data_IF_752683412816
#
_entry.id   IF_752683412816
#
_cell.length_a   1.000
_cell.length_b   1.000
_cell.length_c   1.000
_cell.angle_alpha   90.00
_cell.angle_beta   90.00
_cell.angle_gamma   90.00
#
_symmetry.space_group_name_H-M   'P 1'
#
loop_
_entity.id
_entity.type
_entity.pdbx_description
1 polymer ?
#
# COMPACT_ATOMS: atom_id res chain seq x y z
N UNK A 1 3.34 20.57 -0.49
CA UNK A 1 2.66 21.22 0.33
C UNK A 1 1.33 21.02 -0.12
N UNK A 2 0.06 19.77 -0.28
CA UNK A 2 -1.31 20.44 -0.67
C UNK A 2 -2.02 20.22 0.91
N UNK A 3 -3.17 19.96 0.81
CA UNK A 3 -4.30 19.80 1.87
C UNK A 3 -4.36 18.54 2.77
N UNK A 4 -4.09 17.34 1.95
CA UNK A 4 -3.92 16.09 2.63
C UNK A 4 -2.53 16.10 3.45
N UNK A 5 -1.33 16.62 3.63
CA UNK A 5 -0.21 17.03 4.15
C UNK A 5 -0.41 17.44 5.35
N UNK A 6 -1.62 18.06 5.21
CA UNK A 6 -1.80 19.12 6.54
C UNK A 6 -3.06 18.55 7.21
N UNK A 7 -3.14 17.59 7.00
CA UNK A 7 -4.43 16.68 7.71
C UNK A 7 -6.07 17.61 7.70
N UNK A 8 -5.99 17.95 6.22
CA UNK A 8 -7.23 18.52 5.80
C UNK A 8 -7.67 17.78 4.70
N UNK A 9 -8.33 16.47 4.77
CA UNK A 9 -9.31 15.93 4.03
C UNK A 9 -10.39 16.84 3.06
N UNK A 10 -11.08 16.92 4.16
CA UNK A 10 -12.14 18.25 3.54
C UNK A 10 -12.23 19.64 2.61
N UNK A 11 -11.05 20.04 2.65
CA UNK A 11 -10.48 20.96 2.09
C UNK A 11 -9.93 20.92 0.57
N UNK A 12 -9.43 19.42 0.45
CA UNK A 12 -9.00 18.30 -0.56
C UNK A 12 -10.27 18.36 -1.17
N UNK A 13 -11.52 17.97 -0.68
CA UNK A 13 -11.86 16.80 -1.29
C UNK A 13 -13.32 18.10 -2.04
N UNK A 14 -13.24 19.46 -1.35
CA UNK A 14 -13.80 20.93 -1.87
C UNK A 14 -13.24 21.28 -2.90
N UNK A 15 -12.07 21.12 -3.36
CA UNK A 15 -10.66 21.38 -4.64
C UNK A 15 -11.31 20.39 -5.11
N UNK A 16 -11.22 19.21 -4.82
CA UNK A 16 -11.54 18.21 -5.73
C UNK A 16 -12.44 18.10 -6.55
N UNK A 17 -13.93 18.33 -6.32
CA UNK A 17 -15.19 18.42 -6.58
C UNK A 17 -15.62 20.26 -7.16
N UNK A 18 -15.02 20.79 -7.35
CA UNK A 18 -14.58 22.03 -8.33
C UNK A 18 -14.01 21.91 -9.90
N UNK A 19 -13.82 20.05 -9.70
CA UNK A 19 -12.52 19.80 -11.00
C UNK A 19 -14.00 19.50 -12.13
N UNK A 20 -13.72 20.14 -13.42
CA UNK A 20 -14.00 18.87 -14.51
C UNK A 20 -14.23 17.66 -14.39
N UNK A 21 -15.37 16.77 -15.13
CA UNK A 21 -15.08 15.50 -15.07
C UNK A 21 -13.85 15.34 -15.87
N UNK A 22 -13.52 15.53 -16.89
CA UNK A 22 -11.81 14.84 -17.21
C UNK A 22 -10.86 15.11 -16.25
N UNK A 23 -10.88 16.20 -16.01
CA UNK A 23 -9.75 16.41 -14.78
C UNK A 23 -9.57 15.71 -13.81
N UNK A 24 -11.08 14.66 -13.23
CA UNK A 24 -11.27 14.29 -12.36
C UNK A 24 -11.27 12.86 -12.63
N UNK A 25 -10.91 12.19 -13.91
CA UNK A 25 -10.40 11.03 -14.47
C UNK A 25 -8.83 11.09 -14.70
N UNK A 26 -8.07 12.21 -14.00
CA UNK A 26 -6.45 11.60 -14.52
C UNK A 26 -6.18 11.11 -13.35
N UNK A 27 -5.28 10.65 -13.35
CA UNK A 27 -4.43 9.24 -12.68
C UNK A 27 -3.82 9.99 -11.18
N UNK A 28 -3.25 11.01 -11.18
CA UNK A 28 -3.08 12.29 -10.04
C UNK A 28 -4.36 12.29 -9.30
N UNK A 29 -5.52 13.22 -10.23
CA UNK A 29 -6.55 13.26 -9.24
C UNK A 29 -6.92 12.46 -8.63
N UNK A 30 -7.38 10.67 -8.94
CA UNK A 30 -7.72 9.41 -8.81
C UNK A 30 -6.90 9.23 -7.52
N UNK A 31 -5.62 9.43 -8.02
CA UNK A 31 -4.73 9.05 -6.32
C UNK A 31 -4.99 9.99 -5.20
N UNK A 32 -5.42 10.96 -5.60
CA UNK A 32 -5.94 11.87 -3.87
C UNK A 32 -7.23 11.71 -3.87
N UNK A 33 -8.16 11.33 -4.93
CA UNK A 33 -8.95 11.07 -4.19
C UNK A 33 -9.20 9.75 -3.72
N UNK A 34 -8.26 8.90 -3.64
CA UNK A 34 -8.49 7.55 -3.02
C UNK A 34 -7.36 7.95 -1.69
N UNK A 35 -6.72 8.61 -1.39
CA UNK A 35 -5.89 9.42 -0.31
C UNK A 35 -6.67 9.95 0.59
N UNK A 36 -7.67 10.59 0.25
CA UNK A 36 -9.00 11.37 1.07
C UNK A 36 -9.75 10.21 1.52
N UNK A 37 -10.41 9.36 0.76
CA UNK A 37 -11.24 8.38 1.24
C UNK A 37 -10.00 7.23 2.62
N UNK A 38 -9.25 6.74 2.10
CA UNK A 38 -8.23 6.31 2.91
C UNK A 38 -8.05 6.90 4.32
N UNK A 39 -7.67 8.59 4.45
CA UNK A 39 -7.57 9.28 5.46
C UNK A 39 -9.09 9.57 6.09
N UNK A 40 -10.28 9.13 5.53
CA UNK A 40 -11.52 9.18 6.42
C UNK A 40 -11.89 7.86 6.85
N UNK A 41 -10.85 6.66 5.99
CA UNK A 41 -10.95 5.37 6.62
C UNK A 41 -12.37 4.74 6.02
N UNK A 42 -12.57 5.50 4.63
CA UNK A 42 -13.85 4.81 3.56
C UNK A 42 -13.61 3.78 3.41
N UNK A 43 -12.92 2.80 3.44
CA UNK A 43 -12.39 1.72 3.33
C UNK A 43 -13.08 1.16 2.04
N UNK A 44 -14.88 0.50 2.00
CA UNK A 44 -15.28 0.15 0.74
C UNK A 44 -15.57 1.06 -0.42
N UNK A 45 -15.34 2.37 -0.67
CA UNK A 45 -15.27 3.16 -1.76
C UNK A 45 -13.32 2.85 -1.75
N UNK A 46 -12.55 3.09 -0.67
CA UNK A 46 -11.16 3.20 -1.35
C UNK A 46 -10.92 2.24 -2.06
N UNK A 47 -11.36 1.21 -1.67
CA UNK A 47 -11.08 -0.25 -2.45
C UNK A 47 -11.61 -0.86 -3.86
N UNK A 48 -12.96 -0.02 -4.14
CA UNK A 48 -13.73 0.67 -5.36
C UNK A 48 -12.98 0.88 -6.10
N UNK A 49 -12.89 1.59 -5.60
CA UNK A 49 -11.75 3.01 -6.84
C UNK A 49 -10.04 2.56 -6.92
N UNK A 50 -9.60 2.07 -6.07
CA UNK A 50 -8.28 1.42 -6.35
C UNK A 50 -8.40 -0.13 -7.36
N UNK A 51 -9.34 -0.26 -7.01
CA UNK A 51 -9.96 -1.71 -7.74
C UNK A 51 -10.19 -1.26 -9.56
N UNK A 52 -10.46 -0.31 -9.48
CA UNK A 52 -11.39 0.40 -11.14
C UNK A 52 -9.75 1.07 -11.56
N UNK A 53 -8.98 1.68 -10.63
CA UNK A 53 -7.89 2.19 -11.29
C UNK A 53 -6.76 1.00 -11.47
N UNK A 54 -6.81 0.12 -10.97
CA UNK A 54 -5.91 -1.18 -11.21
C UNK A 54 -6.43 -1.66 -12.89
N UNK A 55 -8.04 -1.87 -13.16
CA UNK A 55 -8.71 -2.70 -14.04
C UNK A 55 -8.24 -1.87 -15.04
N UNK A 56 -7.66 -0.38 -15.09
CA UNK A 56 -7.64 0.74 -16.48
C UNK A 56 -5.94 0.84 -16.74
N UNK A 57 -5.37 0.28 -15.42
CA UNK A 57 -3.81 1.32 -15.17
C UNK A 57 -3.37 -0.51 -14.92
N UNK A 58 -3.35 -1.06 -15.19
CA UNK A 58 -2.90 -2.02 -14.68
C UNK A 58 -1.28 -2.12 -14.37
N UNK A 59 -0.07 -1.35 -15.08
CA UNK A 59 1.38 -1.44 -15.07
C UNK A 59 1.42 -0.32 -14.29
N UNK A 60 0.38 0.39 -12.97
CA UNK A 60 0.57 1.61 -12.13
C UNK A 60 0.84 0.53 -10.60
N UNK A 61 1.94 0.44 -10.24
CA UNK A 61 2.15 -0.27 -8.93
C UNK A 61 1.24 0.52 -7.68
N UNK A 62 0.95 1.97 -7.98
CA UNK A 62 0.72 2.23 -6.76
C UNK A 62 -1.22 2.29 -6.68
N UNK A 63 -2.01 2.00 -8.02
CA UNK A 63 -3.13 1.35 -7.75
C UNK A 63 -2.89 -0.04 -7.26
N UNK A 64 -2.10 -1.27 -7.41
CA UNK A 64 -2.46 -2.42 -6.64
C UNK A 64 -2.05 -2.28 -4.96
N UNK A 65 -1.11 -1.23 -4.57
CA UNK A 65 -0.37 -1.21 -3.20
C UNK A 65 -1.85 -0.88 -2.35
N UNK A 66 -2.53 0.51 -3.41
CA UNK A 66 -3.72 1.16 -2.45
C UNK A 66 -4.82 0.26 -2.35
N UNK A 67 -5.31 -1.06 -3.21
CA UNK A 67 -6.30 -1.51 -3.51
C UNK A 67 -5.99 -2.90 -2.13
N UNK A 68 -5.00 -3.33 -2.12
CA UNK A 68 -4.30 -4.38 -1.13
C UNK A 68 -5.05 -3.51 0.15
N UNK A 69 -4.29 -2.30 0.17
CA UNK A 69 -4.36 -1.41 1.42
C UNK A 69 -5.94 -1.81 2.08
N UNK A 70 -6.55 -0.93 1.36
CA UNK A 70 -7.99 -1.08 1.81
C UNK A 70 -8.93 -2.47 1.69
N UNK A 71 -8.67 -3.15 0.58
CA UNK A 71 -8.73 -4.75 0.98
C UNK A 71 -8.53 -5.40 2.40
N UNK A 72 -7.64 -4.75 2.85
CA UNK A 72 -7.73 -5.55 4.02
C UNK A 72 -8.27 -4.93 5.21
N UNK A 73 -8.74 -3.53 5.23
CA UNK A 73 -9.04 -3.08 6.32
C UNK A 73 -11.22 -3.19 5.88
N UNK A 74 -11.40 -2.82 4.60
CA UNK A 74 -12.97 -3.36 4.10
C UNK A 74 -13.37 -4.43 4.78
N UNK A 75 -14.82 -3.96 5.60
CA UNK A 75 -15.32 -5.30 6.25
C UNK A 75 -15.93 -6.77 5.01
N UNK A 76 -15.96 -7.49 5.33
CA UNK A 76 -15.87 -8.45 4.71
C UNK A 76 -14.81 -9.20 3.51
N UNK A 77 -13.93 -8.04 3.70
CA UNK A 77 -12.98 -8.95 2.97
C UNK A 77 -11.55 -9.19 3.98
N UNK A 78 -10.65 -9.04 3.73
CA UNK A 78 -9.18 -9.03 4.57
C UNK A 78 -7.72 -9.12 4.37
N UNK A 79 -6.76 -9.48 5.20
CA UNK A 79 -5.45 -9.71 5.09
C UNK A 79 -5.22 -10.71 3.86
N UNK A 80 -5.57 -12.16 3.53
CA UNK A 80 -5.71 -12.90 3.04
C UNK A 80 -5.93 -12.21 1.60
N UNK A 81 -6.89 -11.29 1.65
CA UNK A 81 -6.88 -11.08 0.17
C UNK A 81 -6.48 -10.32 -0.57
N UNK A 82 -6.13 -9.35 0.64
CA UNK A 82 -4.57 -8.22 0.34
C UNK A 82 -3.22 -8.71 -0.24
N UNK A 83 -3.01 -10.15 0.70
CA UNK A 83 -1.66 -10.74 0.28
C UNK A 83 -1.94 -11.47 -1.00
N UNK A 84 -3.25 -12.29 -1.82
CA UNK A 84 -3.54 -12.79 -2.71
C UNK A 84 -3.40 -11.80 -4.19
N UNK A 85 -3.70 -10.24 -3.60
CA UNK A 85 -3.85 -8.89 -4.89
C UNK A 85 -2.36 -8.48 -4.74
N UNK A 86 -1.50 -8.49 -3.95
CA UNK A 86 -0.28 -8.32 -4.10
C UNK A 86 0.78 -9.21 -4.73
N UNK A 87 0.52 -10.78 -4.55
CA UNK A 87 1.15 -11.41 -4.96
C UNK A 87 0.62 -11.73 -6.42
N UNK A 88 -0.41 -11.41 -7.09
CA UNK A 88 -0.74 -11.32 -8.84
C UNK A 88 0.15 -10.30 -9.32
N UNK A 89 0.60 -9.17 -8.31
CA UNK A 89 1.20 -8.49 -8.99
C UNK A 89 2.57 -8.17 -8.70
N UNK A 90 3.58 -9.14 -7.85
CA UNK A 90 4.48 -8.91 -7.32
C UNK A 90 5.83 -8.72 -8.81
N UNK A 91 5.82 -9.55 -9.64
CA UNK A 91 6.64 -10.12 -10.53
C UNK A 91 6.40 -9.13 -12.03
N UNK A 92 4.83 -8.11 -11.73
CA UNK A 92 4.52 -6.96 -12.90
C UNK A 92 5.90 -5.88 -12.65
N UNK A 93 6.12 -5.49 -11.57
CA UNK A 93 7.00 -4.72 -10.74
C UNK A 93 8.51 -5.07 -10.23
N UNK A 94 9.38 -5.49 -10.91
CA UNK A 94 10.47 -6.08 -10.58
C UNK A 94 11.57 -4.96 -9.62
N UNK A 95 11.13 -3.48 -10.19
CA UNK A 95 12.11 -2.97 -9.45
C UNK A 95 11.59 -1.91 -8.30
N UNK A 96 10.03 -2.60 -7.70
CA UNK A 96 9.31 -2.06 -6.89
C UNK A 96 9.09 -2.48 -5.30
N UNK A 97 9.87 -1.91 -4.10
CA UNK A 97 10.51 -2.46 -3.33
C UNK A 97 9.00 -2.43 -2.10
N UNK A 98 7.98 -1.86 -2.22
CA UNK A 98 6.70 -1.04 -1.42
C UNK A 98 6.30 -3.15 -1.78
N UNK A 99 5.86 -3.53 -2.70
CA UNK A 99 4.95 -4.58 -2.81
C UNK A 99 5.68 -5.91 -2.01
N UNK A 100 6.87 -6.45 -2.67
CA UNK A 100 7.20 -7.30 -1.43
C UNK A 100 7.09 -6.97 0.11
N UNK A 101 8.07 -6.06 0.61
CA UNK A 101 7.48 -5.33 1.92
C UNK A 101 6.21 -5.14 2.32
N UNK A 102 4.65 -4.79 1.87
CA UNK A 102 3.74 -5.22 2.25
C UNK A 102 2.98 -6.78 2.22
N UNK A 103 3.74 -7.55 1.46
CA UNK A 103 3.60 -9.19 1.09
C UNK A 103 4.26 -9.77 2.63
N UNK A 104 5.07 -9.05 3.24
CA UNK A 104 6.17 -9.57 4.39
C UNK A 104 5.36 -9.36 5.73
N UNK A 105 4.45 -7.72 5.53
CA UNK A 105 3.97 -7.43 6.47
C UNK A 105 2.63 -8.33 6.81
N UNK A 106 2.00 -8.45 5.58
CA UNK A 106 0.94 -9.24 6.11
C UNK A 106 1.60 -10.95 6.51
N UNK A 107 2.29 -11.41 5.60
CA UNK A 107 2.76 -12.86 6.24
C UNK A 107 2.83 -12.61 7.97
N UNK A 108 3.19 -11.31 8.33
CA UNK A 108 3.75 -11.33 9.95
C UNK A 108 2.47 -11.60 10.12
N UNK A 109 1.34 -10.78 9.69
CA UNK A 109 0.24 -10.67 10.16
C UNK A 109 -0.62 -11.87 10.62
N UNK A 110 -0.42 -12.78 9.21
CA UNK A 110 -0.64 -14.02 9.23
C UNK A 110 -0.04 -15.42 10.09
N UNK A 111 1.31 -14.82 10.56
CA UNK A 111 1.96 -15.80 11.10
C UNK A 111 2.36 -16.76 10.59
N UNK A 112 2.87 -16.30 9.21
CA UNK A 112 3.43 -16.93 7.88
C UNK A 112 4.95 -16.53 8.07
N UNK A 113 5.84 -16.79 9.47
CA UNK A 113 7.29 -16.04 9.49
C UNK A 113 8.09 -16.21 8.68
N UNK A 114 8.57 -17.55 8.03
CA UNK A 114 9.48 -17.84 7.16
C UNK A 114 9.15 -17.37 5.64
N UNK A 115 7.53 -17.04 5.32
CA UNK A 115 7.92 -16.13 4.27
C UNK A 115 7.79 -15.13 4.09
N UNK A 116 7.58 -14.17 5.40
CA UNK A 116 7.32 -12.68 5.40
C UNK A 116 9.16 -12.75 5.06
N UNK A 117 9.77 -13.20 5.55
CA UNK A 117 11.30 -13.46 5.59
C UNK A 117 12.04 -13.29 3.97
N UNK A 118 11.35 -13.99 3.69
CA UNK A 118 11.38 -14.25 2.29
C UNK A 118 11.39 -13.02 1.16
N UNK A 119 9.85 -12.51 1.50
CA UNK A 119 9.32 -11.13 1.41
C UNK A 119 10.41 -9.78 1.29
N UNK A 120 10.92 -9.40 2.42
CA UNK A 120 11.99 -8.79 2.89
C UNK A 120 13.40 -8.45 2.72
N UNK A 121 13.76 -10.15 1.98
CA UNK A 121 14.90 -10.37 1.02
C UNK A 121 14.68 -9.71 0.12
N UNK A 122 13.37 -9.93 -0.95
CA UNK A 122 12.86 -9.76 -2.07
C UNK A 122 12.75 -7.78 -2.41
N UNK A 123 12.22 -7.30 -1.16
CA UNK A 123 12.32 -5.86 -0.71
C UNK A 123 13.35 -5.11 -0.36
N UNK A 124 14.57 -5.94 0.26
CA UNK A 124 16.10 -5.71 0.08
C UNK A 124 16.67 -5.26 -1.28
N UNK A 125 16.74 -6.63 -1.69
CA UNK A 125 17.15 -6.77 -3.14
C UNK A 125 16.72 -5.55 -4.14
N UNK A 126 15.20 -4.87 -4.20
CA UNK A 126 14.48 -4.14 -4.52
C UNK A 126 15.19 -2.83 -4.73
N UNK A 127 15.35 -2.54 -2.86
CA UNK A 127 15.72 -1.35 -2.64
C UNK A 127 17.23 -1.49 -1.64
N UNK A 128 17.05 -1.43 -0.48
CA UNK A 128 18.26 -1.55 -0.11
C UNK A 128 17.88 -2.70 1.62
N UNK A 129 18.48 -2.91 2.68
CA UNK A 129 18.93 -3.66 3.40
C UNK A 129 18.31 -2.33 4.63
N UNK A 130 19.33 -1.59 4.69
CA UNK A 130 19.01 -0.15 5.67
C UNK A 130 17.80 0.13 5.21
N UNK A 131 17.25 0.38 4.11
CA UNK A 131 16.00 1.28 4.02
C UNK A 131 15.13 0.26 4.08
N UNK A 132 14.66 -0.98 3.92
CA UNK A 132 13.65 -1.79 4.63
C UNK A 132 14.08 -2.13 6.20
N UNK A 133 15.05 -2.20 6.74
CA UNK A 133 14.97 -2.32 8.10
C UNK A 133 14.87 -1.33 8.69
N UNK A 134 14.93 -0.06 8.39
CA UNK A 134 14.51 1.59 9.12
C UNK A 134 12.86 0.87 8.77
N UNK A 135 12.40 1.08 8.10
CA UNK A 135 10.95 0.83 7.78
C UNK A 135 10.01 -0.50 8.74
N UNK A 136 10.97 -1.61 8.49
CA UNK A 136 10.40 -2.55 9.24
C UNK A 136 10.77 -2.00 11.06
N UNK A 137 11.20 -1.70 11.72
CA UNK A 137 11.75 -1.04 12.81
C UNK A 137 10.66 -0.07 12.92
N UNK A 138 10.10 0.10 12.56
CA UNK A 138 8.98 1.43 12.91
C UNK A 138 7.48 1.39 12.51
N UNK A 139 7.29 -0.16 12.37
CA UNK A 139 5.79 -0.55 11.91
C UNK A 139 5.72 -1.69 12.50
N UNK A 140 4.09 -1.43 13.09
CA UNK A 140 3.57 -2.08 14.20
C UNK A 140 3.57 -3.50 13.61
N UNK A 141 2.92 -3.73 12.36
CA UNK A 141 3.08 -4.85 12.17
C UNK A 141 4.34 -6.06 11.93
N UNK A 142 5.56 -5.36 11.93
CA UNK A 142 6.62 -6.04 12.11
C UNK A 142 7.34 -6.53 13.83
N UNK A 143 6.52 -5.17 14.82
CA UNK A 143 6.80 -5.60 15.95
C UNK A 143 7.78 -7.09 16.53
N UNK A 144 6.89 -7.97 16.13
CA UNK A 144 7.53 -8.97 16.46
C UNK A 144 8.99 -9.89 15.87
N UNK A 145 9.19 -9.12 14.70
CA UNK A 145 10.80 -9.42 14.24
C UNK A 145 11.46 -8.46 14.50
N UNK A 146 10.87 -7.37 15.37
CA UNK A 146 12.01 -5.90 15.58
C UNK A 146 13.66 -6.73 16.21
N UNK A 147 13.58 -7.47 16.78
CA UNK A 147 14.74 -8.24 17.68
C UNK A 147 15.71 -8.54 16.47
N UNK A 148 15.25 -9.66 15.98
CA UNK A 148 16.36 -10.09 14.42
C UNK A 148 16.17 -9.65 13.61
N UNK A 149 15.44 -8.15 13.02
CA UNK A 149 15.93 -7.11 12.09
C UNK A 149 16.51 -6.23 12.54
N UNK A 150 17.31 -6.06 13.96
CA UNK A 150 18.16 -5.38 14.30
C UNK A 150 19.64 -5.62 13.90
N UNK A 151 19.82 -6.81 13.52
CA UNK A 151 20.94 -7.42 12.73
C UNK A 151 21.05 -7.74 11.41
N UNK A 152 19.84 -7.82 10.91
CA UNK A 152 19.58 -8.17 9.63
C UNK A 152 19.88 -7.76 8.36
N UNK A 153 20.90 -7.79 7.72
CA UNK A 153 21.57 -6.96 6.73
C UNK A 153 22.42 -6.20 7.29
N UNK A 154 23.24 -5.87 8.14
CA UNK A 154 24.41 -5.11 8.91
C UNK A 154 25.62 -5.86 8.09
#
# INVERSE_FOLDING_TARGET
MGWLELGMPDEARKELQSLTHEVAQLSEVRGVQWSILAQEENWPEAEELARDQVSEQPDNASNWINWAYALRRTEGCGIRMAYDTLREAVDRFPKESTIPYNLACYCVRMEEIEEAWRWLDIAAERSDHKTIRRMALRDNDMEFLHDQLTDWGA
#
